data_IF_754239074383
#
_entry.id   IF_754239074383
#
_cell.length_a   1.000
_cell.length_b   1.000
_cell.length_c   1.000
_cell.angle_alpha   90.00
_cell.angle_beta   90.00
_cell.angle_gamma   90.00
#
_symmetry.space_group_name_H-M   'P 1'
#
loop_
_entity.id
_entity.type
_entity.pdbx_description
1 polymer ?
#
# COMPACT_ATOMS: atom_id res chain seq x y z
N UNK A 1 20.49 -12.06 9.74
CA UNK A 1 20.71 -12.66 8.64
C UNK A 1 19.23 -12.94 7.95
N UNK A 2 19.23 -13.21 6.92
CA UNK A 2 17.58 -13.52 6.21
C UNK A 2 18.41 -14.53 5.76
N UNK A 3 17.36 -15.42 5.69
CA UNK A 3 17.06 -17.07 5.30
C UNK A 3 16.27 -17.27 4.81
N UNK A 4 16.20 -18.67 3.83
CA UNK A 4 14.98 -19.70 3.50
C UNK A 4 14.44 -19.67 5.55
N UNK A 5 12.99 -20.36 5.31
CA UNK A 5 12.46 -20.53 6.59
C UNK A 5 12.98 -22.15 7.20
N UNK A 6 13.39 -22.91 6.22
CA UNK A 6 13.58 -24.47 6.68
C UNK A 6 14.84 -23.93 6.92
N UNK A 7 15.89 -23.02 6.66
CA UNK A 7 17.29 -23.35 7.59
C UNK A 7 17.37 -22.33 8.54
N UNK A 8 15.91 -21.72 9.08
CA UNK A 8 16.25 -20.46 10.06
C UNK A 8 16.39 -21.61 11.84
N UNK A 9 15.71 -22.50 12.29
CA UNK A 9 16.49 -23.41 13.01
C UNK A 9 17.82 -23.69 13.73
N UNK A 10 18.12 -24.47 11.93
CA UNK A 10 19.64 -25.09 12.27
C UNK A 10 20.61 -23.84 12.37
N UNK A 11 20.48 -22.61 11.65
CA UNK A 11 21.05 -21.47 12.31
C UNK A 11 20.98 -20.50 13.51
N UNK A 12 19.95 -20.62 14.12
CA UNK A 12 19.79 -20.67 15.40
C UNK A 12 20.64 -21.37 16.06
N UNK A 13 20.58 -22.20 16.22
CA UNK A 13 21.69 -23.75 16.74
C UNK A 13 23.11 -23.33 16.76
N UNK A 14 23.03 -23.21 15.89
CA UNK A 14 24.86 -22.93 14.99
C UNK A 14 24.93 -21.58 15.77
N UNK A 15 24.13 -20.55 15.82
CA UNK A 15 24.53 -19.15 16.89
C UNK A 15 24.56 -19.18 18.26
N UNK A 16 23.52 -19.96 18.42
CA UNK A 16 23.78 -19.96 19.99
C UNK A 16 24.67 -20.97 20.57
N UNK A 17 24.96 -22.05 19.71
CA UNK A 17 26.00 -22.58 20.27
C UNK A 17 27.06 -22.29 20.25
N UNK A 18 27.93 -20.84 19.22
CA UNK A 18 28.99 -20.57 19.04
C UNK A 18 29.10 -19.38 20.15
N UNK A 19 27.95 -19.01 20.26
CA UNK A 19 27.89 -17.58 21.55
C UNK A 19 28.11 -18.28 22.73
N UNK A 20 27.44 -19.31 22.73
CA UNK A 20 27.06 -19.88 24.16
C UNK A 20 27.76 -19.18 25.07
N UNK A 21 28.99 -18.88 25.30
CA UNK A 21 29.61 -18.51 26.97
C UNK A 21 29.14 -16.58 27.18
N UNK A 22 28.86 -15.92 25.94
CA UNK A 22 28.20 -14.58 25.96
C UNK A 22 26.72 -15.03 26.04
N UNK A 23 26.28 -15.86 25.94
CA UNK A 23 24.56 -16.46 26.35
C UNK A 23 24.34 -16.48 28.04
N UNK A 24 25.33 -17.19 28.20
CA UNK A 24 25.34 -18.08 29.49
C UNK A 24 25.72 -16.29 30.86
N UNK A 25 26.44 -15.39 30.28
CA UNK A 25 26.80 -14.66 30.48
C UNK A 25 25.98 -13.33 30.92
N UNK A 26 25.03 -13.72 30.45
CA UNK A 26 23.78 -12.42 29.96
C UNK A 26 24.34 -11.39 29.36
N UNK A 27 25.35 -11.42 28.44
CA UNK A 27 26.11 -10.33 27.59
C UNK A 27 25.18 -10.62 25.99
N UNK A 28 24.97 -11.31 25.97
CA UNK A 28 23.98 -11.46 24.55
C UNK A 28 22.19 -12.41 24.72
N UNK A 29 21.73 -12.46 24.25
CA UNK A 29 20.76 -13.41 24.22
C UNK A 29 20.74 -14.24 23.23
N UNK A 30 19.72 -15.27 23.14
CA UNK A 30 19.56 -15.91 22.11
C UNK A 30 19.33 -15.37 20.99
N UNK A 31 19.22 -16.42 19.80
CA UNK A 31 19.07 -15.59 18.18
C UNK A 31 17.72 -16.03 18.26
N UNK A 32 16.45 -15.14 17.96
CA UNK A 32 15.22 -14.56 17.65
C UNK A 32 14.79 -14.65 16.02
N UNK A 33 14.19 -16.06 15.98
CA UNK A 33 13.33 -15.77 14.49
C UNK A 33 12.14 -14.81 13.77
N UNK A 34 12.53 -14.17 13.53
CA UNK A 34 11.30 -13.46 12.94
C UNK A 34 10.96 -14.33 11.49
N UNK A 35 9.53 -14.39 11.21
CA UNK A 35 8.93 -15.01 10.45
C UNK A 35 7.91 -14.11 9.64
N UNK A 36 7.57 -14.67 8.55
CA UNK A 36 6.17 -13.84 7.61
C UNK A 36 6.61 -12.36 7.24
N UNK A 37 7.89 -12.34 6.95
CA UNK A 37 8.85 -11.23 6.47
C UNK A 37 9.43 -11.49 4.91
N UNK A 38 9.53 -10.49 4.16
CA UNK A 38 10.08 -10.74 2.21
C UNK A 38 10.86 -9.41 2.59
N UNK A 39 12.26 -9.55 1.48
CA UNK A 39 13.49 -8.70 1.79
C UNK A 39 12.93 -8.09 0.13
N UNK A 40 13.12 -6.82 0.35
CA UNK A 40 13.13 -6.20 -1.14
C UNK A 40 14.52 -5.67 -1.25
N UNK A 41 15.21 -5.42 -2.67
CA UNK A 41 15.81 -5.03 -2.79
C UNK A 41 15.97 -3.86 -4.30
N UNK A 42 16.37 -2.61 -3.87
CA UNK A 42 16.41 -1.68 -4.93
C UNK A 42 17.79 -1.71 -5.46
N UNK A 43 18.20 -1.75 -6.79
CA UNK A 43 18.83 -1.51 -7.30
C UNK A 43 19.53 -0.24 -8.03
N UNK A 44 20.69 0.17 -8.06
CA UNK A 44 20.92 1.50 -9.31
C UNK A 44 22.18 1.60 -9.11
N UNK A 45 22.69 2.17 -10.45
CA UNK A 45 23.89 2.17 -10.79
C UNK A 45 24.61 3.74 -10.34
N UNK A 46 23.46 4.31 -10.18
CA UNK A 46 23.19 6.19 -9.48
C UNK A 46 23.38 6.26 -8.71
N UNK A 47 23.14 5.51 -7.00
CA UNK A 47 22.19 5.79 -6.21
C UNK A 47 23.41 6.04 -5.48
N UNK A 48 24.86 5.83 -5.20
CA UNK A 48 25.61 6.50 -4.57
C UNK A 48 25.84 7.70 -4.71
N UNK A 49 25.84 8.55 -6.13
CA UNK A 49 26.12 9.60 -5.97
C UNK A 49 24.51 10.76 -6.25
N UNK A 50 23.41 10.01 -5.83
CA UNK A 50 22.36 10.90 -5.81
C UNK A 50 22.00 10.73 -4.47
N UNK A 51 22.06 12.03 -4.06
CA UNK A 51 21.74 12.77 -2.87
C UNK A 51 20.17 12.77 -2.65
N UNK A 52 19.87 11.79 -0.88
CA UNK A 52 18.36 11.88 -0.91
C UNK A 52 17.64 10.57 -1.13
N UNK A 53 17.95 9.33 -2.04
CA UNK A 53 17.36 8.84 -2.46
C UNK A 53 17.09 7.83 -1.62
N UNK A 54 17.82 7.29 -0.29
CA UNK A 54 16.82 7.11 0.82
C UNK A 54 15.91 7.65 1.51
N UNK A 55 16.31 8.87 1.76
CA UNK A 55 14.95 9.51 2.15
C UNK A 55 13.77 9.30 1.49
N UNK A 56 13.72 9.80 0.00
CA UNK A 56 12.90 9.48 -1.01
C UNK A 56 12.02 8.15 -0.48
N UNK A 57 13.09 7.13 -0.48
CA UNK A 57 12.27 5.57 -0.34
C UNK A 57 11.90 5.17 0.68
N UNK A 58 11.93 5.63 1.73
CA UNK A 58 11.70 5.46 3.18
C UNK A 58 10.72 6.33 3.64
N UNK A 59 10.73 7.71 3.04
CA UNK A 59 9.43 8.05 3.13
C UNK A 59 8.57 8.03 2.03
N UNK A 60 8.43 7.44 1.05
CA UNK A 60 7.07 6.97 0.72
C UNK A 60 6.86 5.81 0.93
N UNK A 61 7.81 4.74 1.48
CA UNK A 61 7.46 3.92 2.15
C UNK A 61 6.54 4.22 3.43
N UNK A 62 7.05 4.99 4.20
CA UNK A 62 6.35 5.59 5.74
C UNK A 62 5.17 6.20 5.40
N UNK A 63 5.08 7.18 4.18
CA UNK A 63 3.26 7.71 4.00
C UNK A 63 2.58 7.11 3.60
N UNK A 64 2.99 5.67 3.38
CA UNK A 64 1.69 4.42 2.71
C UNK A 64 1.66 3.34 4.00
N UNK A 65 2.30 3.63 5.18
CA UNK A 65 1.70 3.04 5.91
C UNK A 65 2.68 1.65 5.92
N UNK A 66 3.63 1.50 5.38
CA UNK A 66 4.58 0.48 5.21
C UNK A 66 5.81 0.51 6.54
N UNK A 67 5.77 -0.72 7.20
CA UNK A 67 7.11 -0.02 8.20
C UNK A 67 8.52 -1.52 7.34
N UNK A 68 9.63 -0.58 8.11
CA UNK A 68 10.50 -1.35 7.68
C UNK A 68 11.12 -2.22 9.02
N UNK A 69 11.47 -3.28 8.81
CA UNK A 69 11.69 -4.09 9.69
C UNK A 69 13.27 -4.13 9.84
N UNK A 70 14.22 -4.29 8.82
CA UNK A 70 15.25 -4.39 9.10
C UNK A 70 16.20 -3.39 7.45
N UNK A 71 16.89 -3.01 7.50
CA UNK A 71 17.75 -2.57 6.16
C UNK A 71 19.07 -3.01 6.02
N UNK A 72 19.49 -3.00 4.77
CA UNK A 72 20.62 -3.04 4.84
C UNK A 72 21.39 -2.47 3.15
N UNK A 73 22.95 -1.58 3.55
CA UNK A 73 22.96 -1.23 2.32
C UNK A 73 24.39 -1.76 2.03
N UNK A 74 24.73 -2.34 0.56
CA UNK A 74 25.74 -2.93 0.21
C UNK A 74 27.32 -1.60 0.43
N UNK A 75 28.30 -2.31 0.62
CA UNK A 75 29.77 -1.59 0.89
C UNK A 75 29.61 -0.65 -0.51
N UNK A 76 29.84 -1.16 -2.04
CA UNK A 76 29.50 -0.86 -3.13
C UNK A 76 28.49 0.40 -3.23
N UNK A 77 27.15 0.38 -2.42
CA UNK A 77 26.09 1.33 -2.82
C UNK A 77 25.50 1.37 -3.51
N UNK A 78 25.44 -0.02 -4.69
CA UNK A 78 24.50 -0.55 -5.77
C UNK A 78 22.96 -0.94 -5.49
N UNK A 79 23.51 -1.47 -4.12
CA UNK A 79 21.93 -2.33 -3.83
C UNK A 79 21.31 -1.17 -2.74
N UNK A 80 20.23 -1.41 -2.14
CA UNK A 80 19.47 -0.97 -0.65
C UNK A 80 18.64 -2.10 -0.68
N UNK A 81 19.11 -2.67 0.50
CA UNK A 81 18.34 -3.85 0.76
C UNK A 81 16.89 -3.94 1.96
N UNK A 82 15.67 -4.10 2.18
CA UNK A 82 15.07 -3.49 3.38
C UNK A 82 14.39 -4.73 3.73
N UNK A 83 13.78 -5.17 4.87
CA UNK A 83 12.72 -5.86 4.89
C UNK A 83 11.39 -5.43 5.53
N UNK A 84 10.29 -5.89 4.83
CA UNK A 84 8.68 -5.42 5.56
C UNK A 84 8.24 -6.75 5.68
N UNK A 85 6.94 -6.90 6.08
CA UNK A 85 5.87 -7.93 6.18
C UNK A 85 5.52 -8.40 4.78
N UNK A 86 5.21 -9.69 5.16
CA UNK A 86 4.80 -10.54 3.87
C UNK A 86 3.52 -9.08 2.97
N UNK A 87 2.58 -9.88 3.60
CA UNK A 87 1.64 -8.60 3.58
C UNK A 87 1.97 -7.24 3.20
N UNK A 88 2.47 -6.54 3.03
CA UNK A 88 3.13 -5.44 2.75
C UNK A 88 3.84 -5.98 1.57
N UNK A 89 4.50 -6.62 1.22
CA UNK A 89 5.09 -6.85 -0.51
C UNK A 89 4.65 -6.31 -1.21
N UNK A 90 3.62 -6.64 -1.75
CA UNK A 90 2.97 -5.80 -3.02
C UNK A 90 2.23 -4.61 -3.16
N UNK A 91 2.27 -3.82 -1.79
CA UNK A 91 2.01 -2.43 -1.77
C UNK A 91 3.43 -1.90 -1.46
N UNK A 92 4.22 -2.29 -1.24
CA UNK A 92 6.05 -2.19 -1.25
C UNK A 92 6.60 -1.68 -2.49
N UNK A 93 6.37 -2.85 -3.28
CA UNK A 93 6.79 -2.59 -4.50
C UNK A 93 6.45 -1.37 -5.44
N UNK A 94 4.89 -1.85 -5.40
CA UNK A 94 4.29 -0.78 -6.34
C UNK A 94 4.19 0.59 -5.58
N UNK A 95 4.57 1.13 -4.42
CA UNK A 95 4.80 2.52 -4.09
C UNK A 95 6.26 2.90 -4.71
N UNK A 96 7.23 1.96 -4.72
CA UNK A 96 8.78 2.37 -5.26
C UNK A 96 8.95 2.69 -6.14
N UNK A 97 7.83 1.79 -7.18
CA UNK A 97 8.20 1.88 -8.34
C UNK A 97 7.70 2.99 -9.10
N UNK A 98 6.03 3.34 -8.91
CA UNK A 98 5.47 4.90 -8.63
C UNK A 98 6.63 5.94 -8.69
N UNK A 99 7.48 5.83 -7.16
CA UNK A 99 7.83 6.53 -6.75
C UNK A 99 9.44 7.43 -7.73
N UNK A 100 9.91 5.87 -8.35
CA UNK A 100 11.07 6.19 -8.93
C UNK A 100 11.17 6.02 -10.57
N UNK A 101 9.87 5.14 -10.57
CA UNK A 101 10.46 4.94 -12.61
C UNK A 101 9.13 5.33 -13.29
N UNK A 102 7.54 6.08 -12.29
CA UNK A 102 6.77 6.67 -12.87
C UNK A 102 6.19 8.09 -12.01
N UNK A 103 7.44 8.51 -12.17
CA UNK A 103 7.80 9.96 -11.27
C UNK A 103 6.98 11.45 -11.98
N UNK A 104 6.77 11.31 -13.25
CA UNK A 104 5.91 12.12 -13.77
C UNK A 104 4.36 12.17 -13.42
N UNK A 105 3.77 10.69 -12.48
CA UNK A 105 2.41 11.07 -12.26
C UNK A 105 2.11 10.57 -11.04
N UNK A 106 1.16 10.61 -9.93
CA UNK A 106 0.58 10.70 -8.57
C UNK A 106 -0.77 10.07 -9.16
N UNK A 107 -0.53 8.37 -8.72
CA UNK A 107 -1.95 7.85 -8.74
C UNK A 107 -2.51 7.93 -7.90
N UNK A 108 -4.23 8.06 -7.89
CA UNK A 108 -4.48 8.21 -6.74
C UNK A 108 -5.72 6.92 -7.00
N UNK A 109 -6.18 6.19 -5.94
CA UNK A 109 -6.99 4.79 -6.11
C UNK A 109 -8.28 5.19 -5.37
N UNK A 110 -9.36 5.62 -5.61
CA UNK A 110 -10.30 5.69 -5.60
C UNK A 110 -11.75 5.00 -5.18
N UNK A 111 -11.80 4.97 -4.21
CA UNK A 111 -13.43 4.05 -3.94
C UNK A 111 -14.49 5.27 -3.57
N UNK A 112 -15.47 5.53 -4.25
CA UNK A 112 -16.57 5.86 -3.67
C UNK A 112 -18.06 5.46 -3.37
N UNK A 113 -18.55 5.53 -2.30
CA UNK A 113 -19.25 4.73 -1.94
C UNK A 113 -20.61 6.20 -1.78
N UNK A 114 -21.71 5.82 -2.33
CA UNK A 114 -22.67 6.91 -2.41
C UNK A 114 -22.45 7.02 -3.77
N UNK A 115 -23.80 6.36 -4.57
CA UNK A 115 -23.45 6.80 -6.20
C UNK A 115 -25.28 7.70 -6.88
N UNK A 116 -25.48 7.94 -6.02
CA UNK A 116 -26.43 9.32 -6.01
C UNK A 116 -26.53 10.39 -6.58
N UNK A 117 -27.10 11.54 -6.59
CA UNK A 117 -26.97 12.72 -6.98
C UNK A 117 -25.31 13.30 -7.04
N UNK A 118 -25.18 13.63 -6.01
CA UNK A 118 -23.77 13.79 -5.64
C UNK A 118 -23.02 12.99 -6.43
N UNK A 119 -22.13 12.25 -5.88
CA UNK A 119 -21.82 10.72 -6.47
C UNK A 119 -21.81 10.61 -7.86
N UNK A 120 -22.47 10.80 -8.18
CA UNK A 120 -23.17 10.87 -10.17
C UNK A 120 -22.19 12.05 -11.06
N UNK A 121 -22.63 13.05 -10.14
CA UNK A 121 -22.26 14.15 -10.58
C UNK A 121 -20.61 14.55 -10.10
N UNK A 122 -20.29 14.20 -9.13
CA UNK A 122 -18.91 13.51 -9.04
C UNK A 122 -18.01 12.71 -9.89
N UNK A 123 -18.68 11.44 -10.37
CA UNK A 123 -17.48 10.78 -11.63
C UNK A 123 -17.81 11.08 -12.31
N UNK A 124 -18.89 11.94 -13.15
CA UNK A 124 -19.08 12.49 -14.47
C UNK A 124 -18.40 13.77 -14.76
N UNK A 125 -17.92 14.41 -13.69
CA UNK A 125 -16.62 15.34 -13.89
C UNK A 125 -15.40 14.96 -13.36
N UNK A 126 -14.81 13.74 -12.79
CA UNK A 126 -13.73 13.23 -12.72
C UNK A 126 -13.53 12.27 -14.45
N UNK A 127 -14.48 11.65 -15.20
CA UNK A 127 -14.53 11.41 -16.20
C UNK A 127 -14.01 12.38 -17.35
N UNK A 128 -14.36 13.72 -17.15
CA UNK A 128 -14.74 14.89 -18.26
C UNK A 128 -13.13 15.46 -17.86
N UNK A 129 -12.66 15.84 -16.67
CA UNK A 129 -11.15 16.39 -16.39
C UNK A 129 -10.36 15.12 -16.53
N UNK A 130 -10.64 13.78 -16.69
CA UNK A 130 -9.62 12.65 -16.57
C UNK A 130 -8.00 13.21 -17.63
N UNK A 131 -8.31 13.63 -18.57
CA UNK A 131 -7.42 14.10 -19.35
C UNK A 131 -6.62 15.69 -19.17
N UNK A 132 -7.21 16.28 -18.21
CA UNK A 132 -6.74 17.58 -17.94
C UNK A 132 -5.92 17.68 -16.49
N UNK A 133 -6.30 16.80 -15.74
CA UNK A 133 -5.67 16.38 -14.17
C UNK A 133 -4.68 15.39 -14.47
N UNK A 134 -4.16 14.18 -15.31
CA UNK A 134 -3.46 13.88 -16.06
C UNK A 134 -2.48 14.56 -16.80
N UNK A 135 -2.50 15.43 -17.60
CA UNK A 135 -1.86 16.60 -18.48
C UNK A 135 -1.20 17.80 -17.36
N UNK A 136 -2.35 17.74 -17.24
CA UNK A 136 -1.77 19.63 -15.85
C UNK A 136 -1.83 19.71 -14.54
N UNK A 137 -1.77 18.76 -14.62
CA UNK A 137 -1.57 18.31 -12.63
C UNK A 137 -0.88 16.79 -12.64
N UNK A 138 -0.36 16.28 -13.86
CA UNK A 138 0.19 15.01 -13.51
C UNK A 138 -0.53 13.90 -12.88
N UNK A 139 -1.70 14.12 -12.59
CA UNK A 139 -2.51 13.29 -11.60
C UNK A 139 -3.97 12.05 -12.31
N UNK A 140 -3.20 10.92 -12.02
CA UNK A 140 -3.80 9.96 -12.72
C UNK A 140 -4.90 9.33 -11.87
N UNK A 141 -5.98 9.00 -11.96
CA UNK A 141 -7.38 8.31 -11.19
C UNK A 141 -7.68 7.52 -11.58
N UNK A 142 -7.41 6.42 -10.97
CA UNK A 142 -7.85 5.10 -10.83
C UNK A 142 -9.00 4.75 -9.81
N UNK A 143 -10.69 4.66 -10.28
CA UNK A 143 -11.66 3.88 -9.98
C UNK A 143 -11.34 2.59 -9.81
N UNK A 144 -11.22 2.39 -8.14
CA UNK A 144 -10.97 0.86 -8.04
C UNK A 144 -12.38 0.10 -6.97
N UNK A 145 -12.88 1.20 -6.44
CA UNK A 145 -14.09 0.68 -6.38
C UNK A 145 -15.34 1.86 -5.81
N UNK A 146 -16.59 0.96 -6.69
CA UNK A 146 -17.96 1.66 -5.91
C UNK A 146 -18.89 1.62 -5.60
N UNK A 147 -19.89 1.55 -4.57
CA UNK A 147 -20.64 1.20 -4.38
C UNK A 147 -22.09 2.14 -3.55
N UNK A 148 -23.42 1.54 -3.10
CA UNK A 148 -23.74 2.14 -2.69
C UNK A 148 -24.55 1.05 -1.06
N UNK A 149 -25.70 1.19 -0.73
CA UNK A 149 -26.20 0.66 0.42
C UNK A 149 -26.69 -1.09 0.06
N UNK A 150 -26.62 -0.93 -1.10
CA UNK A 150 -27.50 -2.57 -1.89
C UNK A 150 -26.42 -3.52 -2.75
N UNK A 151 -25.41 -2.33 -3.34
CA UNK A 151 -24.73 -3.28 -4.51
C UNK A 151 -23.10 -2.48 -4.09
N UNK A 152 -21.99 -3.10 -4.51
CA UNK A 152 -20.55 -2.67 -4.64
C UNK A 152 -19.66 -3.69 -5.90
N UNK A 153 -19.10 -2.88 -6.01
CA UNK A 153 -18.15 -3.47 -7.29
C UNK A 153 -16.64 -3.04 -7.04
N UNK A 154 -15.71 -3.99 -7.06
CA UNK A 154 -14.35 -4.01 -6.96
C UNK A 154 -13.74 -4.39 -8.11
N UNK A 155 -12.60 -3.10 -8.73
CA UNK A 155 -11.90 -3.76 -9.87
C UNK A 155 -10.14 -3.42 -9.51
N UNK A 156 -9.36 -4.15 -9.19
CA UNK A 156 -7.31 -3.67 -8.70
C UNK A 156 -7.34 -3.12 -9.47
N UNK A 157 -7.60 -3.30 -11.13
CA UNK A 157 -7.24 -2.71 -12.45
C UNK A 157 -7.92 -1.08 -12.91
N UNK A 158 -8.61 -1.21 -11.91
CA UNK A 158 -9.89 0.32 -12.51
C UNK A 158 -11.36 -0.42 -13.20
N UNK A 159 -11.71 0.70 -12.45
CA UNK A 159 -13.84 0.77 -13.37
C UNK A 159 -13.62 1.84 -14.01
N UNK A 160 -14.26 1.59 -15.21
CA UNK A 160 -14.79 2.72 -16.07
C UNK A 160 -15.30 3.89 -15.85
N UNK A 161 -14.68 5.04 -15.39
CA UNK A 161 -15.41 6.21 -15.04
C UNK A 161 -16.78 6.51 -16.10
N UNK A 162 -16.87 6.22 -16.85
CA UNK A 162 -18.17 6.18 -18.16
C UNK A 162 -19.16 5.08 -17.84
N UNK A 163 -18.60 3.86 -17.44
CA UNK A 163 -19.41 2.94 -17.85
C UNK A 163 -19.15 1.80 -16.23
N UNK A 164 -18.64 2.87 -14.80
CA UNK A 164 -19.21 2.49 -13.77
C UNK A 164 -20.39 1.53 -13.02
N UNK A 165 -21.68 1.88 -13.75
CA UNK A 165 -23.11 1.98 -13.53
C UNK A 165 -23.07 0.10 -13.64
N UNK A 166 -23.00 -0.04 -15.09
CA UNK A 166 -22.56 -1.81 -15.42
C UNK A 166 -21.79 -2.37 -14.34
N UNK A 167 -20.57 -2.27 -14.25
CA UNK A 167 -19.90 -2.98 -12.98
C UNK A 167 -20.60 -2.57 -11.57
N UNK A 168 -21.19 -1.70 -11.02
CA UNK A 168 -22.26 -1.92 -10.02
C UNK A 168 -23.34 -2.87 -10.10
N UNK A 169 -23.84 -2.67 -11.37
CA UNK A 169 -25.27 -3.73 -11.55
C UNK A 169 -24.89 -5.04 -11.51
N UNK A 170 -23.62 -5.89 -11.96
CA UNK A 170 -23.17 -6.67 -12.02
C UNK A 170 -22.24 -6.92 -10.47
N UNK A 171 -22.32 -6.24 -9.60
CA UNK A 171 -21.73 -6.55 -8.26
C UNK A 171 -22.23 -7.01 -7.43
N UNK A 172 -21.45 -7.19 -6.71
CA UNK A 172 -22.05 -8.05 -5.23
C UNK A 172 -23.17 -7.12 -4.01
N UNK A 173 -22.67 -7.46 -2.84
CA UNK A 173 -23.91 -7.08 -1.54
C UNK A 173 -22.71 -5.74 -1.45
N UNK A 174 -23.61 -4.78 -1.48
CA UNK A 174 -22.73 -2.96 -1.09
C UNK A 174 -23.25 -2.94 0.36
N UNK A 175 -22.67 -2.13 0.40
CA UNK A 175 -22.79 -1.43 2.68
C UNK A 175 -21.77 -1.00 2.79
N UNK A 176 -21.30 -0.23 3.71
CA UNK A 176 -20.28 0.78 4.48
C UNK A 176 -19.36 -0.59 4.59
N UNK A 177 -19.70 -1.43 4.99
CA UNK A 177 -18.62 -2.86 6.07
C UNK A 177 -18.20 -3.66 4.63
N UNK A 178 -18.77 -3.75 3.74
CA UNK A 178 -18.30 -4.38 2.64
C UNK A 178 -17.14 -3.10 2.26
N UNK A 179 -17.32 -1.99 1.84
CA UNK A 179 -16.14 -1.29 1.47
C UNK A 179 -15.31 -1.11 2.17
N UNK A 180 -15.35 -1.20 3.45
CA UNK A 180 -14.11 -1.42 4.77
C UNK A 180 -13.42 -2.22 4.57
N UNK A 181 -13.83 -3.24 4.26
CA UNK A 181 -13.16 -4.66 4.10
C UNK A 181 -12.58 -4.39 2.70
N UNK A 182 -13.69 -4.79 1.81
CA UNK A 182 -12.38 -4.57 0.89
C UNK A 182 -11.43 -3.69 0.11
N UNK A 183 -11.66 -2.58 0.96
CA UNK A 183 -10.70 -1.67 0.91
C UNK A 183 -9.51 -1.76 1.38
N UNK A 184 -9.02 -2.57 2.97
CA UNK A 184 -8.76 -3.06 3.71
C UNK A 184 -7.88 -4.05 3.07
N UNK A 185 -8.71 -5.02 2.59
CA UNK A 185 -8.21 -6.73 2.10
C UNK A 185 -7.76 -5.96 0.90
N UNK A 186 -7.69 -5.26 -0.03
CA UNK A 186 -7.10 -4.54 -1.51
C UNK A 186 -5.59 -3.81 -1.07
N UNK A 187 -5.46 -3.22 0.29
CA UNK A 187 -4.60 -2.45 0.83
C UNK A 187 -3.75 -1.95 -0.70
N UNK A 188 -4.44 -1.63 -1.83
CA UNK A 188 -3.21 -0.44 -2.38
C UNK A 188 -3.29 0.57 -2.18
N UNK A 189 -2.16 1.73 -2.43
CA UNK A 189 -1.19 2.56 -2.16
C UNK A 189 -2.45 3.86 -2.69
N UNK A 190 -2.04 4.81 -2.15
CA UNK A 190 -2.87 6.24 -2.24
C UNK A 190 -3.96 6.11 -2.38
N UNK A 191 -4.62 5.25 -1.38
CA UNK A 191 -6.38 4.87 -1.85
C UNK A 191 -7.05 6.50 -0.57
N UNK A 192 -7.93 6.39 -1.60
CA UNK A 192 -8.65 7.65 -1.31
C UNK A 192 -10.68 6.97 -0.83
N UNK A 193 -10.96 6.98 0.14
CA UNK A 193 -12.57 7.01 -0.08
C UNK A 193 -12.88 8.05 0.11
N UNK A 194 -13.92 8.31 -0.36
CA UNK A 194 -15.10 9.34 -0.95
C UNK A 194 -16.44 8.92 -0.18
N UNK A 195 -16.81 10.01 0.52
CA UNK A 195 -18.21 9.38 1.33
C UNK A 195 -19.04 10.21 0.04
N UNK A 196 -20.09 9.90 -0.58
CA UNK A 196 -21.04 10.77 -1.28
C UNK A 196 -22.44 10.44 -0.74
N UNK A 197 -22.47 9.64 0.55
CA UNK A 197 -23.81 9.55 1.07
C UNK A 197 -24.33 10.36 2.20
N UNK A 198 -25.77 10.07 2.33
CA UNK A 198 -26.05 11.16 3.37
C UNK A 198 -26.25 10.05 4.87
N UNK A 199 -25.73 8.90 5.02
CA UNK A 199 -26.07 7.76 5.93
C UNK A 199 -24.49 8.51 6.89
N UNK A 200 -24.98 8.13 8.12
CA UNK A 200 -23.88 8.00 9.06
C UNK A 200 -22.96 7.13 9.73
N UNK A 201 -23.62 5.81 9.10
CA UNK A 201 -23.47 4.63 9.31
C UNK A 201 -22.28 4.36 8.48
N UNK A 202 -21.94 5.15 7.22
CA UNK A 202 -20.57 5.25 6.27
C UNK A 202 -19.90 5.66 7.19
N UNK A 203 -20.06 7.16 7.75
CA UNK A 203 -18.64 7.67 9.29
C UNK A 203 -18.29 6.61 10.12
N UNK A 204 -19.17 5.68 10.30
CA UNK A 204 -18.59 4.85 11.55
C UNK A 204 -16.91 4.03 10.96
N UNK A 205 -17.01 3.54 9.83
CA UNK A 205 -15.89 3.34 8.82
C UNK A 205 -14.69 3.94 8.69
N UNK A 206 -14.68 5.27 9.26
CA UNK A 206 -13.51 6.49 9.53
C UNK A 206 -12.19 6.39 9.43
N UNK A 207 -12.63 6.07 11.00
CA UNK A 207 -11.30 5.55 11.94
C UNK A 207 -10.66 4.38 11.05
N UNK A 208 -10.93 2.91 11.21
CA UNK A 208 -10.46 2.05 10.69
C UNK A 208 -10.12 2.16 9.46
N UNK A 209 -10.72 3.07 8.54
CA UNK A 209 -9.49 3.38 6.71
C UNK A 209 -8.43 4.13 7.63
N UNK A 210 -8.71 5.07 8.23
CA UNK A 210 -7.61 6.04 8.29
C UNK A 210 -6.73 5.26 9.27
N UNK A 211 -6.79 4.82 9.72
CA UNK A 211 -5.42 3.49 10.48
C UNK A 211 -5.25 2.49 9.85
N UNK A 212 -5.40 2.32 8.57
CA UNK A 212 -5.11 1.73 7.41
C UNK A 212 -4.44 2.53 6.22
N UNK A 213 -3.93 3.94 6.20
CA UNK A 213 -3.93 4.65 5.44
C UNK A 213 -4.51 5.09 4.46
N UNK A 214 -5.91 5.34 4.64
CA UNK A 214 -6.89 5.29 3.51
C UNK A 214 -7.20 7.16 3.44
N UNK A 215 -7.30 7.92 3.04
CA UNK A 215 -7.69 8.99 2.73
C UNK A 215 -8.88 9.63 2.96
N UNK A 216 -9.58 9.96 3.54
CA UNK A 216 -11.02 10.34 3.62
C UNK A 216 -11.47 11.75 2.52
N UNK A 217 -12.52 11.50 1.88
CA UNK A 217 -13.43 12.66 1.55
C UNK A 217 -14.63 13.17 1.72
N UNK A 218 -15.23 13.49 2.78
CA UNK A 218 -16.72 13.41 2.78
C UNK A 218 -16.96 14.83 2.36
#
# INVERSE_FOLDING_TARGET
ICMPPADAERACRALDAEFAKEIENGAMNPAIVATGLSTVAVVGSRMKHTPGIMGKLFGVLGRNGINVCATSAGALEMNLSFVVEQTQLRKALNVIHDSFFLSDYRELNLFVCGVGTVGRSLLKQLAAQRESLMSQRRLKLNLVGVGNGHKAAFNRDGISLEHYEEALAQGGRGGAERMRREIIDMNIFNSVFVDCTASSEVADIYEDLLAHNVSIVA
#
